data_IF_565225948151
#
_entry.id   IF_565225948151
#
_cell.length_a   1.000
_cell.length_b   1.000
_cell.length_c   1.000
_cell.angle_alpha   90.00
_cell.angle_beta   90.00
_cell.angle_gamma   90.00
#
_symmetry.space_group_name_H-M   'P 1'
#
loop_
_entity.id
_entity.type
_entity.pdbx_description
1 polymer ?
#
# COMPACT_ATOMS: atom_id res chain seq x y z
N UNK A 1 14.52 29.95 23.09
CA UNK A 1 15.01 28.96 24.34
C UNK A 1 13.97 28.61 24.67
N UNK A 2 13.87 27.20 25.17
CA UNK A 2 12.98 26.22 25.01
C UNK A 2 12.84 25.71 26.48
N UNK A 3 12.15 25.63 27.68
CA UNK A 3 12.27 24.63 29.44
C UNK A 3 11.31 23.93 29.56
N UNK A 4 11.58 22.84 29.76
CA UNK A 4 10.37 21.83 30.41
C UNK A 4 11.41 20.77 31.33
N UNK A 5 10.18 19.87 32.11
CA UNK A 5 10.83 19.44 33.16
C UNK A 5 11.44 18.10 32.67
N UNK A 6 12.09 17.09 33.28
CA UNK A 6 13.33 16.39 32.96
C UNK A 6 11.82 15.23 32.85
N UNK A 7 10.87 15.32 33.79
CA UNK A 7 9.60 14.33 33.77
C UNK A 7 8.86 14.09 33.04
N UNK A 8 8.76 15.77 32.47
CA UNK A 8 8.03 15.85 31.03
C UNK A 8 8.37 14.96 29.81
N UNK A 9 10.02 14.97 29.65
CA UNK A 9 10.73 14.49 28.29
C UNK A 9 10.37 12.95 28.86
N UNK A 10 10.89 12.35 30.18
CA UNK A 10 10.62 10.80 30.59
C UNK A 10 9.59 9.93 30.64
N UNK A 11 8.60 10.39 30.10
CA UNK A 11 7.12 10.00 30.05
C UNK A 11 7.10 9.34 28.60
N UNK A 12 7.91 9.53 27.93
CA UNK A 12 8.42 9.04 26.17
C UNK A 12 9.68 8.31 26.28
N UNK A 13 10.02 7.37 26.67
CA UNK A 13 11.44 7.23 26.81
C UNK A 13 12.13 6.76 24.97
N UNK A 14 11.11 6.00 24.29
CA UNK A 14 11.14 5.53 23.22
C UNK A 14 11.58 6.66 21.84
N UNK A 15 11.16 7.82 22.41
CA UNK A 15 11.63 9.22 21.72
C UNK A 15 12.87 9.58 21.79
N UNK A 16 13.84 10.32 20.69
CA UNK A 16 15.26 11.18 20.90
C UNK A 16 14.92 12.19 22.55
N UNK A 17 14.02 13.08 22.57
CA UNK A 17 14.14 13.96 23.96
C UNK A 17 14.16 12.88 25.03
N UNK A 18 13.19 11.75 24.82
CA UNK A 18 13.12 11.20 26.29
C UNK A 18 14.11 10.36 27.06
N UNK A 19 15.02 9.46 25.75
CA UNK A 19 15.91 9.04 26.23
C UNK A 19 17.33 9.41 26.35
N UNK A 20 17.75 9.43 27.41
CA UNK A 20 18.84 9.88 27.61
C UNK A 20 20.24 9.85 26.74
N UNK A 21 20.36 8.75 26.25
CA UNK A 21 21.28 8.25 25.77
C UNK A 21 21.24 8.51 24.14
N UNK A 22 20.02 9.12 23.66
CA UNK A 22 19.76 9.77 22.31
C UNK A 22 19.89 10.81 22.40
N UNK A 23 19.53 11.65 23.29
CA UNK A 23 19.39 13.36 23.45
C UNK A 23 21.09 13.53 24.09
N UNK A 24 21.87 13.28 24.77
CA UNK A 24 23.25 13.26 24.98
C UNK A 24 24.02 13.70 24.20
N UNK A 25 24.11 13.32 22.75
CA UNK A 25 24.80 13.82 21.63
C UNK A 25 24.55 15.16 21.40
N UNK A 26 23.48 15.82 22.17
CA UNK A 26 23.03 16.68 21.13
C UNK A 26 23.20 18.34 22.47
N UNK A 27 23.97 17.69 23.74
CA UNK A 27 24.61 18.55 25.17
C UNK A 27 25.44 19.35 24.42
N UNK A 28 25.37 20.60 25.01
CA UNK A 28 26.35 21.92 24.61
C UNK A 28 26.45 21.90 26.53
N UNK A 29 28.47 21.05 26.54
CA UNK A 29 28.63 21.59 27.93
C UNK A 29 28.74 23.17 28.48
N UNK A 30 29.20 23.55 27.54
CA UNK A 30 29.65 25.42 27.52
C UNK A 30 28.29 25.78 28.46
N UNK A 31 27.53 25.80 27.81
CA UNK A 31 25.94 26.55 28.20
C UNK A 31 24.64 25.72 29.09
N UNK A 32 25.41 24.01 29.07
CA UNK A 32 24.30 23.12 30.18
C UNK A 32 22.87 23.11 29.25
N UNK A 33 23.07 23.21 27.97
CA UNK A 33 21.60 22.81 27.43
C UNK A 33 21.79 21.89 26.07
N UNK A 34 20.66 21.63 25.73
CA UNK A 34 20.46 20.81 24.87
C UNK A 34 20.29 21.38 23.40
N UNK A 35 21.36 21.56 22.06
CA UNK A 35 20.98 22.48 21.04
C UNK A 35 20.72 21.72 19.70
N UNK A 36 18.95 22.70 18.85
CA UNK A 36 19.07 21.63 17.88
C UNK A 36 18.86 22.62 17.01
N UNK A 37 19.59 22.71 15.55
CA UNK A 37 19.64 23.33 14.55
C UNK A 37 18.74 23.40 13.61
N UNK A 38 17.12 23.24 13.97
CA UNK A 38 16.20 22.87 13.80
C UNK A 38 15.12 23.81 13.51
N UNK A 39 14.02 23.22 13.02
CA UNK A 39 13.15 24.35 13.03
C UNK A 39 12.01 24.80 14.36
N UNK A 40 12.37 25.91 14.54
CA UNK A 40 12.27 26.43 15.80
C UNK A 40 10.43 26.44 15.95
N UNK A 41 9.77 26.56 15.21
CA UNK A 41 8.31 26.82 15.53
C UNK A 41 7.62 25.05 15.02
N UNK A 42 8.13 24.38 14.33
CA UNK A 42 7.78 23.22 14.56
C UNK A 42 8.17 22.32 16.16
N UNK A 43 9.11 23.08 16.33
CA UNK A 43 9.30 22.71 17.97
C UNK A 43 8.34 22.97 19.38
N UNK A 44 7.85 23.83 19.08
CA UNK A 44 6.97 24.57 19.52
C UNK A 44 5.79 23.40 19.84
N UNK A 45 5.19 22.48 18.72
CA UNK A 45 4.21 21.30 18.59
C UNK A 45 5.20 20.40 19.25
N UNK A 46 6.30 20.07 19.31
CA UNK A 46 6.96 18.65 19.23
C UNK A 46 7.27 18.72 21.03
N UNK A 47 7.45 20.06 21.53
CA UNK A 47 7.26 20.04 23.08
C UNK A 47 5.79 19.76 23.74
N UNK A 48 4.81 20.58 22.77
CA UNK A 48 3.77 20.45 23.49
C UNK A 48 2.84 19.10 23.45
N UNK A 49 3.37 18.25 22.91
CA UNK A 49 3.20 16.33 22.55
C UNK A 49 3.43 15.87 23.71
N UNK A 50 4.85 16.11 24.48
CA UNK A 50 4.99 15.75 26.07
C UNK A 50 3.96 16.47 26.83
N UNK A 51 4.09 17.31 26.91
CA UNK A 51 3.24 18.42 28.07
C UNK A 51 1.77 17.71 27.93
N UNK A 52 1.02 17.41 26.35
CA UNK A 52 -0.35 17.50 26.41
C UNK A 52 -0.70 15.90 26.90
N UNK A 53 0.62 14.94 26.98
CA UNK A 53 0.36 13.30 26.95
C UNK A 53 -0.39 12.57 25.62
N UNK A 54 0.77 13.22 24.78
CA UNK A 54 0.39 12.76 23.40
C UNK A 54 0.07 13.42 22.18
N UNK A 55 -0.77 14.64 22.59
CA UNK A 55 -1.20 15.46 21.77
C UNK A 55 -0.80 16.23 20.49
N UNK A 56 -0.51 15.40 19.32
CA UNK A 56 0.35 16.07 18.26
C UNK A 56 -0.59 16.75 17.37
N UNK A 57 -0.53 18.35 17.29
CA UNK A 57 -0.90 19.51 16.30
C UNK A 57 -0.20 19.85 15.21
N UNK A 58 -0.06 19.89 13.86
CA UNK A 58 0.87 20.69 13.28
C UNK A 58 0.39 22.14 13.25
N UNK A 59 1.43 23.08 13.85
CA UNK A 59 1.26 24.81 13.51
C UNK A 59 1.06 25.13 12.22
N UNK A 60 -0.25 25.95 11.63
CA UNK A 60 -0.56 26.66 10.95
C UNK A 60 0.50 27.63 9.79
N UNK A 61 1.58 27.69 10.55
CA UNK A 61 2.68 28.76 9.46
C UNK A 61 3.87 28.10 9.34
N UNK A 62 3.62 26.57 9.79
CA UNK A 62 5.02 25.26 9.23
C UNK A 62 4.33 24.76 8.10
N UNK A 63 5.15 24.05 6.87
CA UNK A 63 4.48 23.57 6.34
C UNK A 63 4.91 21.69 6.72
N UNK A 64 3.67 21.39 6.03
CA UNK A 64 3.32 19.83 6.49
C UNK A 64 4.67 18.99 6.57
N UNK A 65 5.57 18.94 4.92
CA UNK A 65 6.52 18.21 4.84
C UNK A 65 7.71 18.27 6.34
N UNK A 66 7.79 19.99 6.37
CA UNK A 66 9.05 19.96 7.20
C UNK A 66 8.46 19.72 8.78
N UNK A 67 6.94 19.78 8.92
CA UNK A 67 6.80 19.00 10.47
C UNK A 67 6.99 17.87 10.44
N UNK A 68 6.52 16.80 9.57
CA UNK A 68 6.44 15.48 9.37
C UNK A 68 8.10 15.26 9.66
N UNK A 69 8.78 15.84 8.78
CA UNK A 69 10.61 15.75 9.11
C UNK A 69 11.05 15.82 10.49
N UNK A 70 10.77 17.08 11.00
CA UNK A 70 10.97 17.38 12.53
C UNK A 70 10.41 15.87 13.40
N UNK A 71 9.07 15.68 13.19
CA UNK A 71 8.14 14.60 13.98
C UNK A 71 9.59 13.33 13.63
N UNK A 72 9.71 13.09 12.79
CA UNK A 72 10.68 11.62 12.46
C UNK A 72 11.99 11.79 13.17
N UNK A 73 12.54 13.00 13.05
CA UNK A 73 13.96 13.27 13.46
C UNK A 73 13.71 13.28 15.49
N UNK A 74 12.30 13.92 15.89
CA UNK A 74 12.48 13.38 17.33
C UNK A 74 11.65 12.37 17.63
N UNK A 75 11.64 11.02 16.74
CA UNK A 75 11.29 9.81 17.06
C UNK A 75 10.03 9.88 17.50
N UNK A 76 9.25 10.45 17.17
CA UNK A 76 7.49 10.72 18.15
C UNK A 76 6.79 9.87 17.63
N UNK A 77 6.18 8.32 17.74
CA UNK A 77 5.64 7.19 17.23
C UNK A 77 4.34 8.20 17.35
N UNK A 78 3.99 9.15 16.81
CA UNK A 78 2.71 9.72 16.24
C UNK A 78 1.27 8.81 15.07
N UNK A 79 0.12 8.60 15.96
CA UNK A 79 -0.62 8.50 14.87
C UNK A 79 -1.02 9.44 13.69
N UNK A 80 -0.25 10.15 13.65
CA UNK A 80 -0.60 11.66 12.75
C UNK A 80 0.26 10.86 11.47
N UNK A 81 1.31 10.56 11.62
CA UNK A 81 2.09 10.32 10.72
C UNK A 81 1.86 8.66 9.63
N UNK A 82 0.90 7.76 10.52
CA UNK A 82 0.40 6.50 10.31
C UNK A 82 -1.25 6.99 9.67
N UNK A 83 -1.75 7.88 9.92
CA UNK A 83 -3.09 8.33 9.08
C UNK A 83 -2.75 9.13 8.15
N UNK A 84 -1.87 9.85 8.00
CA UNK A 84 -1.28 10.15 6.94
C UNK A 84 -0.43 9.07 5.91
N UNK A 85 0.00 8.39 5.98
CA UNK A 85 0.74 6.86 5.42
C UNK A 85 -0.83 6.33 4.32
N UNK A 86 -1.59 6.32 5.30
CA UNK A 86 -2.80 5.44 5.39
C UNK A 86 -3.86 6.58 3.95
N UNK A 87 -3.39 7.52 4.16
CA UNK A 87 -4.27 8.39 3.31
C UNK A 87 -3.69 8.46 1.97
N UNK A 88 -2.32 9.14 2.19
CA UNK A 88 -1.68 8.79 0.67
C UNK A 88 -1.60 7.95 -0.13
N UNK A 89 -1.67 6.09 0.65
CA UNK A 89 -1.31 4.79 0.42
C UNK A 89 -2.97 5.18 -0.60
N UNK A 90 -4.05 5.67 0.45
CA UNK A 90 -5.39 5.39 -0.23
C UNK A 90 -5.28 6.41 -1.72
N UNK A 91 -5.35 7.31 -1.11
CA UNK A 91 -5.02 8.42 -2.82
C UNK A 91 -3.82 8.15 -3.99
N UNK A 92 -2.69 7.49 -3.71
CA UNK A 92 -2.29 7.18 -4.67
C UNK A 92 -2.82 5.79 -4.90
N UNK A 93 -3.50 5.25 -5.01
CA UNK A 93 -4.63 4.03 -5.06
C UNK A 93 -3.66 2.85 -4.93
N UNK A 94 -2.74 3.02 -3.82
CA UNK A 94 -1.42 1.71 -3.14
C UNK A 94 -1.96 1.02 -2.01
N UNK A 95 -3.04 1.33 -1.79
CA UNK A 95 -3.90 0.20 -1.06
C UNK A 95 -4.67 -1.18 -1.60
N UNK A 96 -2.91 -1.56 -1.89
CA UNK A 96 -3.47 -3.07 -2.09
C UNK A 96 -3.50 -3.92 -0.93
N UNK A 97 -4.60 -3.99 -0.25
CA UNK A 97 -5.10 -5.65 1.08
C UNK A 97 -4.22 -6.05 0.44
N UNK A 98 -2.73 -6.09 0.77
CA UNK A 98 -1.75 -7.59 0.51
C UNK A 98 -2.64 -8.93 1.47
N UNK A 99 -3.26 -9.82 0.13
CA UNK A 99 -3.33 -11.21 1.41
C UNK A 99 -2.37 -11.69 2.50
N UNK A 100 -3.19 -11.86 3.40
CA UNK A 100 -2.26 -12.74 4.46
C UNK A 100 -1.43 -13.76 4.15
N UNK A 101 -1.64 -14.45 2.98
CA UNK A 101 -1.47 -15.68 2.40
C UNK A 101 -0.24 -15.41 1.22
N UNK A 102 1.08 -15.76 1.76
CA UNK A 102 2.17 -16.13 0.85
C UNK A 102 2.07 -16.54 -0.49
N UNK A 103 1.26 -17.44 -1.02
CA UNK A 103 0.50 -17.74 -2.17
C UNK A 103 -0.15 -16.42 -3.14
N UNK A 104 -0.76 -16.30 -2.04
CA UNK A 104 -2.62 -15.42 -2.73
C UNK A 104 -1.37 -13.86 -2.93
N UNK A 105 -0.59 -13.75 -2.29
CA UNK A 105 0.29 -12.68 -2.51
C UNK A 105 1.07 -12.57 -3.65
N UNK A 106 1.54 -14.02 -3.89
CA UNK A 106 2.49 -13.98 -4.95
C UNK A 106 1.75 -14.17 -6.06
N UNK A 107 0.93 -14.67 -6.10
CA UNK A 107 -0.48 -14.57 -7.54
C UNK A 107 -0.85 -13.02 -7.59
N UNK A 108 -1.44 -12.41 -6.44
CA UNK A 108 -2.15 -11.10 -6.69
C UNK A 108 -0.62 -10.33 -7.25
N UNK A 109 0.74 -10.15 -6.91
CA UNK A 109 1.31 -9.48 -7.29
C UNK A 109 2.10 -9.84 -9.17
N UNK A 110 1.82 -11.40 -9.20
CA UNK A 110 2.07 -11.39 -10.73
C UNK A 110 1.14 -11.12 -11.50
N UNK A 111 -0.14 -10.91 -11.32
CA UNK A 111 -1.20 -10.45 -11.75
C UNK A 111 -1.48 -8.22 -12.04
N UNK A 112 -0.76 -8.01 -10.98
CA UNK A 112 -0.83 -6.43 -10.65
C UNK A 112 -0.30 -5.70 -11.40
N UNK A 113 1.01 -6.43 -11.86
CA UNK A 113 2.12 -5.85 -12.31
C UNK A 113 2.80 -7.15 -13.34
N UNK A 114 1.94 -6.71 -14.55
CA UNK A 114 2.50 -7.67 -16.22
C UNK A 114 3.61 -7.14 -17.08
N UNK A 115 3.85 -6.12 -16.52
CA UNK A 115 5.33 -5.96 -17.00
C UNK A 115 6.72 -5.97 -15.84
N UNK A 116 6.17 -6.96 -14.44
CA UNK A 116 7.11 -6.97 -13.73
C UNK A 116 8.01 -8.28 -13.79
N UNK A 117 7.74 -9.58 -14.41
CA UNK A 117 7.49 -10.64 -14.84
C UNK A 117 7.40 -11.17 -15.86
N UNK A 118 8.58 -12.49 -16.72
CA UNK A 118 8.48 -13.06 -17.46
C UNK A 118 7.21 -13.88 -17.87
N UNK A 119 6.44 -14.54 -16.92
CA UNK A 119 5.74 -15.33 -16.76
C UNK A 119 4.16 -14.55 -17.11
N UNK A 120 4.66 -13.07 -16.41
CA UNK A 120 2.70 -12.35 -16.80
C UNK A 120 2.70 -12.09 -18.06
N UNK A 121 3.56 -11.52 -18.99
CA UNK A 121 3.72 -11.22 -20.31
C UNK A 121 3.46 -12.43 -21.23
N UNK A 122 3.92 -13.71 -21.01
CA UNK A 122 3.57 -14.81 -21.81
C UNK A 122 1.89 -14.85 -21.53
N UNK A 123 1.47 -15.16 -20.44
CA UNK A 123 0.10 -15.19 -20.23
C UNK A 123 -0.66 -13.92 -20.75
N UNK A 124 -0.08 -12.71 -20.78
CA UNK A 124 -0.93 -11.63 -21.38
C UNK A 124 -0.87 -11.75 -23.22
N UNK A 125 0.12 -12.15 -24.06
CA UNK A 125 0.21 -12.52 -25.55
C UNK A 125 -0.63 -13.34 -25.35
N UNK A 126 -0.46 -15.01 -24.73
CA UNK A 126 -1.93 -16.11 -25.30
C UNK A 126 -3.33 -15.45 -25.06
N UNK A 127 -3.67 -14.75 -24.07
CA UNK A 127 -4.94 -14.02 -23.42
C UNK A 127 -5.56 -13.30 -25.21
N UNK A 128 -4.63 -12.56 -25.83
CA UNK A 128 -4.24 -11.85 -26.90
C UNK A 128 -4.76 -12.84 -28.42
N UNK A 129 -3.81 -13.56 -27.91
CA UNK A 129 -3.68 -15.16 -29.11
C UNK A 129 -4.88 -15.39 -29.86
N UNK A 130 -5.93 -16.24 -28.01
CA UNK A 130 -6.95 -16.37 -28.10
C UNK A 130 -8.39 -15.63 -28.81
N UNK A 131 -7.95 -14.60 -28.13
CA UNK A 131 -9.38 -13.68 -28.73
C UNK A 131 -9.51 -13.44 -30.14
N UNK A 132 -8.41 -13.33 -31.07
CA UNK A 132 -7.96 -13.76 -31.94
C UNK A 132 -8.06 -14.91 -33.18
N UNK A 133 -7.75 -15.79 -32.57
CA UNK A 133 -8.27 -17.12 -32.61
C UNK A 133 -9.69 -17.73 -33.01
N UNK A 134 -10.36 -16.80 -32.08
CA UNK A 134 -11.84 -16.89 -31.60
C UNK A 134 -12.45 -16.19 -32.70
N UNK A 135 -12.02 -14.97 -33.20
CA UNK A 135 -12.81 -14.15 -34.51
C UNK A 135 -12.42 -14.88 -35.45
N UNK A 136 -11.13 -15.20 -35.92
CA UNK A 136 -10.49 -15.54 -37.31
C UNK A 136 -11.21 -16.95 -37.64
N UNK A 137 -11.07 -17.90 -36.86
CA UNK A 137 -11.64 -19.45 -36.94
C UNK A 137 -12.91 -19.79 -37.95
N UNK A 138 -13.99 -18.94 -37.41
CA UNK A 138 -15.11 -18.38 -37.66
C UNK A 138 -15.73 -18.14 -38.64
N UNK A 139 -14.49 -16.99 -39.52
CA UNK A 139 -14.67 -16.59 -40.61
C UNK A 139 -13.78 -17.29 -41.83
N UNK A 140 -13.00 -18.55 -41.55
CA UNK A 140 -12.57 -19.28 -42.54
C UNK A 140 -13.45 -20.43 -42.76
N UNK A 141 -14.68 -20.96 -41.77
CA UNK A 141 -14.97 -22.01 -41.43
C UNK A 141 -16.48 -22.37 -41.89
N UNK A 142 -16.59 -21.36 -43.19
CA UNK A 142 -18.23 -21.92 -43.58
C UNK A 142 -18.52 -23.06 -44.33
N UNK A 143 -17.74 -24.18 -44.29
CA UNK A 143 -18.21 -25.36 -44.57
C UNK A 143 -18.00 -26.36 -43.87
N UNK A 144 -17.75 -26.65 -42.81
CA UNK A 144 -17.46 -27.97 -42.08
C UNK A 144 -18.21 -27.61 -40.67
N UNK A 145 -19.37 -27.02 -40.89
CA UNK A 145 -19.66 -26.52 -39.30
C UNK A 145 -20.78 -27.42 -38.54
N UNK A 146 -21.18 -28.94 -38.66
CA UNK A 146 -21.76 -29.59 -38.37
C UNK A 146 -21.00 -30.30 -37.00
N UNK A 147 -20.07 -30.53 -36.66
CA UNK A 147 -18.85 -31.72 -36.23
C UNK A 147 -18.30 -30.65 -35.11
N UNK A 148 -17.68 -29.19 -34.97
CA UNK A 148 -17.33 -28.23 -34.64
C UNK A 148 -17.93 -28.02 -33.11
N UNK A 149 -19.60 -27.62 -33.21
CA UNK A 149 -20.65 -27.33 -32.29
C UNK A 149 -20.43 -28.12 -31.33
N UNK A 150 -20.71 -29.70 -31.78
CA UNK A 150 -20.67 -30.98 -31.37
C UNK A 150 -19.29 -30.82 -30.02
N UNK A 151 -18.15 -30.32 -30.61
CA UNK A 151 -17.04 -30.35 -29.34
C UNK A 151 -16.99 -28.68 -28.55
N UNK A 152 -17.90 -27.98 -28.93
CA UNK A 152 -18.30 -26.79 -28.73
C UNK A 152 -19.07 -27.34 -27.13
N UNK A 153 -19.94 -27.96 -27.52
CA UNK A 153 -21.00 -27.92 -26.56
C UNK A 153 -20.40 -28.61 -25.26
N UNK A 154 -19.43 -29.80 -25.57
CA UNK A 154 -18.68 -30.69 -24.83
C UNK A 154 -18.01 -29.90 -24.11
N UNK A 155 -16.86 -29.31 -24.53
CA UNK A 155 -15.63 -28.47 -23.79
C UNK A 155 -16.86 -27.41 -23.36
N UNK A 156 -17.37 -26.77 -22.92
CA UNK A 156 -18.77 -25.59 -22.25
C UNK A 156 -19.51 -26.39 -21.10
N UNK A 157 -20.50 -27.76 -21.35
CA UNK A 157 -20.30 -28.63 -20.59
C UNK A 157 -19.01 -28.78 -19.63
N UNK A 158 -18.28 -29.38 -19.58
CA UNK A 158 -17.01 -29.36 -19.08
C UNK A 158 -16.70 -28.21 -17.90
N UNK A 159 -16.39 -27.48 -18.61
CA UNK A 159 -16.36 -25.64 -17.96
C UNK A 159 -17.82 -25.23 -16.79
N UNK A 160 -18.69 -25.73 -17.00
CA UNK A 160 -20.00 -25.29 -16.72
C UNK A 160 -19.99 -26.90 -15.33
N UNK A 161 -19.32 -27.77 -15.22
CA UNK A 161 -19.22 -28.96 -14.43
C UNK A 161 -18.07 -28.53 -13.75
N UNK A 162 -17.12 -27.86 -13.87
CA UNK A 162 -15.80 -27.85 -13.12
C UNK A 162 -16.26 -26.31 -12.27
N UNK A 163 -17.11 -25.47 -12.98
CA UNK A 163 -17.64 -24.15 -12.27
C UNK A 163 -18.59 -24.47 -11.31
N UNK A 164 -19.60 -25.21 -11.33
CA UNK A 164 -20.27 -25.96 -10.31
C UNK A 164 -19.81 -26.91 -8.93
N UNK A 165 -18.55 -27.24 -9.35
CA UNK A 165 -17.50 -28.44 -8.43
C UNK A 165 -16.44 -27.22 -7.69
N UNK A 166 -16.42 -25.60 -7.83
CA UNK A 166 -15.95 -24.53 -6.96
C UNK A 166 -16.87 -24.09 -6.42
N UNK A 167 -16.00 -24.13 -4.71
CA UNK A 167 -17.14 -23.82 -3.33
C UNK A 167 -17.31 -22.68 -3.24
N UNK A 168 -16.85 -21.47 -3.54
CA UNK A 168 -16.61 -20.00 -3.44
C UNK A 168 -16.96 -18.91 -4.49
N UNK A 169 -18.44 -18.35 -4.84
CA UNK A 169 -18.92 -18.36 -6.05
C UNK A 169 -18.87 -16.39 -6.47
N UNK A 170 -18.39 -15.47 -5.84
CA UNK A 170 -18.04 -14.45 -5.94
C UNK A 170 -17.17 -13.90 -6.55
N UNK A 171 -15.86 -14.51 -7.09
CA UNK A 171 -14.39 -14.31 -7.51
C UNK A 171 -14.25 -14.61 -8.85
N UNK A 172 -15.00 -15.49 -9.13
CA UNK A 172 -15.23 -15.88 -11.07
C UNK A 172 -16.35 -15.44 -11.37
N UNK A 173 -17.03 -14.91 -10.74
CA UNK A 173 -18.30 -13.94 -11.76
C UNK A 173 -17.65 -12.46 -12.27
N UNK A 174 -16.57 -12.42 -11.34
CA UNK A 174 -16.21 -10.54 -11.78
C UNK A 174 -15.12 -10.47 -12.60
N UNK A 175 -14.69 -11.82 -13.05
CA UNK A 175 -13.76 -12.05 -13.91
C UNK A 175 -14.20 -12.51 -15.64
N UNK A 176 -14.97 -13.45 -15.50
CA UNK A 176 -15.78 -13.60 -16.75
C UNK A 176 -16.52 -12.63 -17.42
N UNK A 177 -17.27 -11.69 -16.33
CA UNK A 177 -18.37 -10.76 -17.26
C UNK A 177 -18.03 -9.05 -17.56
N UNK A 178 -16.38 -8.81 -17.31
CA UNK A 178 -15.90 -7.76 -17.82
C UNK A 178 -15.20 -8.29 -19.40
N UNK A 179 -14.80 -9.73 -19.62
CA UNK A 179 -14.08 -9.93 -21.20
C UNK A 179 -15.18 -10.25 -21.95
N UNK A 180 -16.99 -9.86 -21.55
CA UNK A 180 -17.49 -10.25 -22.67
C UNK A 180 -18.60 -8.44 -23.26
N UNK A 181 -18.00 -7.79 -22.27
CA UNK A 181 -18.16 -6.63 -22.41
C UNK A 181 -17.48 -5.65 -23.10
N UNK A 182 -16.46 -5.87 -23.60
CA UNK A 182 -15.08 -5.67 -25.06
C UNK A 182 -14.74 -6.11 -25.60
#
# INVERSE_FOLDING_TARGET
MFETLEETLSRYPDTLLGCPKKRVQYFDKRNDEYFFNRNRLAFDAILFYYQSYGRLVRPDMVPENVFIDEVRFFQIRSSYTSTRDKIERALLGKDEDLPQNLIQRKIWLLFSHPESSYAARVLAVLSVIIILLSVVIPCFDTFFSSLEMACYIWFTFELVVRFCSAPHKLRFFFAQCLTLLT
#
